data_IF_677493242770
#
_entry.id   IF_677493242770
#
_cell.length_a   1.000
_cell.length_b   1.000
_cell.length_c   1.000
_cell.angle_alpha   90.00
_cell.angle_beta   90.00
_cell.angle_gamma   90.00
#
_symmetry.space_group_name_H-M   'P 1'
#
loop_
_entity.id
_entity.type
_entity.pdbx_description
1 polymer ?
#
# COMPACT_ATOMS: atom_id res chain seq x y z
N UNK A 1 6.03 34.81 -8.13
CA UNK A 1 4.65 34.46 -7.94
C UNK A 1 4.78 33.42 -8.76
N UNK A 2 3.79 32.29 -8.63
CA UNK A 2 3.46 31.46 -9.71
C UNK A 2 4.46 30.80 -10.51
N UNK A 3 5.23 30.08 -10.11
CA UNK A 3 5.61 28.52 -11.05
C UNK A 3 4.75 27.06 -10.52
N UNK A 4 4.26 26.84 -11.41
CA UNK A 4 3.24 25.57 -11.24
C UNK A 4 3.42 24.40 -10.96
N UNK A 5 2.54 23.89 -10.25
CA UNK A 5 3.17 22.75 -9.71
C UNK A 5 3.09 21.44 -10.68
N UNK A 6 3.66 20.22 -10.72
CA UNK A 6 4.35 19.14 -12.04
C UNK A 6 2.78 18.60 -11.57
N UNK A 7 1.90 18.91 -13.40
CA UNK A 7 1.21 18.01 -13.31
C UNK A 7 1.61 16.72 -14.09
N UNK A 8 0.98 15.33 -13.23
CA UNK A 8 1.09 14.63 -13.88
C UNK A 8 0.25 14.55 -15.41
N UNK A 9 1.05 14.52 -16.79
CA UNK A 9 0.68 14.73 -17.77
C UNK A 9 0.48 13.05 -18.13
N UNK A 10 -1.04 12.58 -18.32
CA UNK A 10 -1.32 11.40 -18.75
C UNK A 10 -1.23 11.84 -20.28
N UNK A 11 -0.69 11.92 -21.23
CA UNK A 11 -0.70 12.42 -22.46
C UNK A 11 -1.46 11.03 -23.44
N UNK A 12 -2.75 11.15 -23.82
CA UNK A 12 -3.47 10.68 -24.62
C UNK A 12 -4.38 11.44 -25.19
N UNK A 13 -3.81 13.05 -25.99
CA UNK A 13 -5.45 12.93 -26.41
C UNK A 13 -5.14 14.63 -25.50
N UNK A 14 -4.81 15.84 -26.04
CA UNK A 14 -5.65 17.10 -25.10
C UNK A 14 -6.54 17.06 -24.78
N UNK A 15 -7.84 16.46 -23.67
CA UNK A 15 -8.35 17.42 -22.99
C UNK A 15 -8.17 17.14 -21.67
N UNK A 16 -7.79 17.96 -20.62
CA UNK A 16 -7.56 18.40 -19.42
C UNK A 16 -8.53 18.01 -18.80
N UNK A 17 -8.77 16.52 -18.28
CA UNK A 17 -9.62 16.02 -17.48
C UNK A 17 -9.69 17.15 -16.19
N UNK A 18 -11.19 17.95 -16.18
CA UNK A 18 -11.47 18.45 -14.96
C UNK A 18 -10.91 17.97 -13.63
N UNK A 19 -10.39 18.59 -12.77
CA UNK A 19 -9.46 18.14 -11.66
C UNK A 19 -10.18 16.99 -10.36
N UNK A 20 -11.95 17.86 -10.42
CA UNK A 20 -12.98 16.69 -9.91
C UNK A 20 -13.05 15.76 -10.60
N UNK A 21 -13.74 15.75 -11.81
CA UNK A 21 -13.22 14.53 -12.33
C UNK A 21 -12.46 13.34 -12.33
N UNK A 22 -11.08 13.77 -12.17
CA UNK A 22 -9.94 13.23 -11.60
C UNK A 22 -10.00 12.69 -10.50
N UNK A 23 -10.06 13.51 -9.29
CA UNK A 23 -10.61 13.28 -8.07
C UNK A 23 -11.39 12.24 -8.29
N UNK A 24 -12.65 12.11 -8.47
CA UNK A 24 -13.36 11.35 -8.16
C UNK A 24 -13.36 9.75 -9.14
N UNK A 25 -12.94 9.99 -10.08
CA UNK A 25 -12.92 8.76 -10.81
C UNK A 25 -11.43 8.29 -10.14
N UNK A 26 -10.47 8.54 -10.19
CA UNK A 26 -9.26 7.96 -8.69
C UNK A 26 -10.26 7.38 -7.63
N UNK A 27 -11.09 8.48 -6.69
CA UNK A 27 -11.70 7.38 -5.83
C UNK A 27 -12.35 6.10 -5.80
N UNK A 28 -13.05 6.04 -7.45
CA UNK A 28 -13.93 5.19 -7.62
C UNK A 28 -12.73 3.89 -7.85
N UNK A 29 -11.69 4.51 -8.78
CA UNK A 29 -10.23 3.73 -8.93
C UNK A 29 -10.09 2.79 -7.70
N UNK A 30 -9.60 3.79 -6.80
CA UNK A 30 -9.32 3.07 -5.02
C UNK A 30 -10.35 2.13 -4.79
N UNK A 31 -11.91 2.51 -4.73
CA UNK A 31 -12.80 1.56 -4.00
C UNK A 31 -13.16 0.83 -4.71
N UNK A 32 -13.06 0.19 -5.81
CA UNK A 32 -12.87 -0.89 -7.14
C UNK A 32 -11.42 -1.94 -6.85
N UNK A 33 -10.34 -1.41 -6.43
CA UNK A 33 -9.34 -1.93 -5.89
C UNK A 33 -9.29 -2.35 -4.56
N UNK A 34 -9.86 -1.56 -3.88
CA UNK A 34 -9.75 -2.44 -2.30
C UNK A 34 -10.84 -3.42 -2.14
N UNK A 35 -11.95 -3.08 -2.91
CA UNK A 35 -13.63 -4.47 -3.42
C UNK A 35 -12.95 -5.70 -3.97
N UNK A 36 -12.18 -5.67 -5.06
CA UNK A 36 -11.57 -6.81 -5.47
C UNK A 36 -10.50 -7.83 -4.75
N UNK A 37 -9.34 -6.86 -4.53
CA UNK A 37 -8.33 -7.42 -3.29
C UNK A 37 -8.14 -7.60 -2.19
N UNK A 38 -9.90 -7.12 -1.64
CA UNK A 38 -9.51 -7.42 0.21
C UNK A 38 -9.71 -8.67 0.04
N UNK A 39 -10.03 -9.94 -0.56
CA UNK A 39 -10.68 -11.22 0.12
C UNK A 39 -9.44 -11.57 -0.13
N UNK A 40 -8.36 -11.19 -1.11
CA UNK A 40 -6.44 -11.99 -0.93
C UNK A 40 -6.16 -11.52 0.51
N UNK A 41 -6.30 -9.82 0.69
CA UNK A 41 -5.61 -9.58 2.04
C UNK A 41 -6.24 -10.28 3.04
N UNK A 42 -7.57 -10.41 3.17
CA UNK A 42 -7.74 -11.25 4.18
C UNK A 42 -7.12 -12.50 4.43
N UNK A 43 -7.20 -13.49 3.12
CA UNK A 43 -6.69 -14.77 3.12
C UNK A 43 -4.96 -14.23 3.37
N UNK A 44 -4.44 -13.19 3.15
CA UNK A 44 -3.15 -13.25 3.43
C UNK A 44 -2.84 -12.79 5.14
N UNK A 45 -3.62 -12.02 5.31
CA UNK A 45 -3.56 -11.70 7.09
C UNK A 45 -3.80 -12.88 7.55
N UNK A 46 -4.97 -14.00 7.37
CA UNK A 46 -5.13 -14.75 8.37
C UNK A 46 -4.23 -15.96 8.32
N UNK A 47 -3.60 -16.15 7.10
CA UNK A 47 -2.13 -16.89 7.16
C UNK A 47 -1.16 -16.48 8.26
N UNK A 48 -0.68 -15.26 7.88
CA UNK A 48 0.43 -14.66 8.84
C UNK A 48 0.00 -14.99 10.45
N UNK A 49 -1.49 -14.57 11.14
CA UNK A 49 -1.74 -14.51 12.29
C UNK A 49 -2.31 -15.68 12.86
N UNK A 50 -2.26 -16.94 12.10
CA UNK A 50 -2.83 -17.89 12.29
C UNK A 50 -1.99 -19.12 13.42
N UNK A 51 -2.48 -19.87 13.99
CA UNK A 51 -1.98 -20.34 14.87
C UNK A 51 -1.14 -21.74 14.06
N UNK A 52 -0.34 -22.32 14.16
CA UNK A 52 0.34 -23.43 13.47
C UNK A 52 -0.90 -25.01 13.25
N UNK A 53 -0.93 -25.24 12.24
CA UNK A 53 -2.06 -26.48 11.69
C UNK A 53 -3.29 -25.74 11.37
N UNK A 54 -3.69 -24.48 12.09
CA UNK A 54 -4.78 -23.69 11.74
C UNK A 54 -5.64 -24.22 10.15
N UNK A 55 -4.47 -23.89 9.04
CA UNK A 55 -4.55 -23.55 7.65
C UNK A 55 -3.49 -24.30 6.87
N UNK A 56 -3.76 -25.29 6.08
CA UNK A 56 -2.70 -26.04 5.13
C UNK A 56 -2.66 -25.24 4.01
N UNK A 57 -3.19 -23.89 3.67
CA UNK A 57 -2.73 -22.92 2.59
C UNK A 57 -3.67 -22.12 2.03
N UNK A 58 -3.86 -20.98 1.50
CA UNK A 58 -4.18 -19.89 1.09
C UNK A 58 -5.94 -20.29 0.66
N UNK A 59 -6.24 -21.52 0.08
CA UNK A 59 -7.21 -22.33 -0.46
C UNK A 59 -8.10 -22.96 0.47
N UNK A 60 -7.64 -23.06 1.57
CA UNK A 60 -7.89 -23.47 2.76
C UNK A 60 -8.61 -22.66 3.77
N UNK A 61 -8.08 -21.29 3.77
CA UNK A 61 -8.41 -20.39 4.70
C UNK A 61 -9.16 -19.30 4.04
N UNK A 62 -9.53 -19.70 2.52
CA UNK A 62 -11.03 -19.16 1.77
C UNK A 62 -12.19 -20.15 1.71
N UNK A 63 -12.07 -21.36 1.88
CA UNK A 63 -12.48 -22.64 1.59
C UNK A 63 -13.10 -22.56 3.33
N UNK A 64 -12.40 -22.83 4.33
CA UNK A 64 -12.87 -22.20 5.72
C UNK A 64 -13.95 -21.04 6.55
N UNK A 65 -13.49 -20.44 5.75
CA UNK A 65 -13.76 -18.31 5.63
C UNK A 65 -15.20 -18.89 5.34
N UNK A 66 -15.66 -19.15 4.12
CA UNK A 66 -16.90 -18.85 3.50
C UNK A 66 -17.59 -20.48 4.08
N UNK A 67 -17.42 -21.22 4.33
CA UNK A 67 -17.69 -22.30 4.95
C UNK A 67 -18.83 -21.35 6.27
N UNK A 68 -17.68 -20.65 7.35
CA UNK A 68 -18.07 -20.30 8.24
C UNK A 68 -19.04 -19.52 8.46
N UNK A 69 -18.83 -18.49 8.00
CA UNK A 69 -19.39 -16.85 7.35
C UNK A 69 -19.91 -16.25 6.23
N UNK A 70 -19.63 -17.21 5.73
CA UNK A 70 -20.43 -16.96 3.80
C UNK A 70 -19.48 -16.19 3.05
N UNK A 71 -19.95 -15.85 1.52
CA UNK A 71 -18.79 -14.58 0.81
C UNK A 71 -18.57 -13.70 1.71
N UNK A 72 -19.64 -13.36 2.55
CA UNK A 72 -19.05 -11.90 3.44
C UNK A 72 -18.21 -12.03 4.03
N UNK A 73 -18.00 -12.99 4.65
CA UNK A 73 -16.76 -13.07 5.74
C UNK A 73 -15.79 -12.81 5.08
N UNK A 74 -15.72 -12.82 3.89
CA UNK A 74 -14.20 -12.25 3.13
C UNK A 74 -14.29 -10.70 2.86
N UNK A 75 -15.01 -10.39 3.72
CA UNK A 75 -15.14 -8.80 3.51
C UNK A 75 -14.97 -8.18 4.85
N UNK A 76 -14.10 -9.08 5.53
CA UNK A 76 -14.62 -8.45 6.96
C UNK A 76 -13.12 -7.46 7.28
N UNK A 77 -13.49 -6.32 7.80
CA UNK A 77 -12.27 -4.83 8.19
C UNK A 77 -12.16 -4.55 7.02
N UNK A 78 -13.13 -4.58 5.52
CA UNK A 78 -12.90 -3.70 4.52
C UNK A 78 -13.47 -1.81 4.90
N UNK A 79 -13.98 -1.92 6.30
CA UNK A 79 -13.55 -0.45 6.30
C UNK A 79 -13.10 0.27 6.37
N UNK A 80 -12.04 0.21 7.48
CA UNK A 80 -11.12 1.10 7.35
C UNK A 80 -9.85 1.43 6.14
N UNK A 81 -9.68 0.19 5.12
CA UNK A 81 -8.73 0.55 3.73
C UNK A 81 -9.99 1.67 2.96
N UNK A 82 -11.23 1.43 2.70
CA UNK A 82 -12.09 2.22 1.25
C UNK A 82 -12.09 3.71 2.46
N UNK A 83 -11.75 4.22 3.84
CA UNK A 83 -12.06 5.51 4.33
C UNK A 83 -10.72 6.33 4.42
N UNK A 84 -9.96 5.18 4.29
CA UNK A 84 -8.46 5.59 5.14
C UNK A 84 -7.66 5.68 3.59
N UNK A 85 -8.03 5.04 2.43
CA UNK A 85 -6.97 4.90 1.35
C UNK A 85 -6.41 6.78 0.80
N UNK A 86 -7.72 7.29 0.79
CA UNK A 86 -7.43 8.56 0.27
C UNK A 86 -6.37 9.77 0.98
N UNK A 87 -7.13 9.68 2.25
CA UNK A 87 -6.33 10.40 3.41
C UNK A 87 -4.52 10.12 3.09
N UNK A 88 -4.10 8.67 3.28
CA UNK A 88 -3.16 8.15 3.09
C UNK A 88 -2.22 8.49 2.62
N UNK A 89 -2.60 8.22 1.26
CA UNK A 89 -1.89 8.47 -0.37
C UNK A 89 -2.05 10.43 -0.17
N UNK A 90 -3.00 10.88 0.42
CA UNK A 90 -2.71 12.57 0.06
C UNK A 90 -1.79 12.28 1.06
N UNK A 91 -1.53 12.47 2.52
CA UNK A 91 -0.32 12.55 3.03
C UNK A 91 1.11 11.55 2.58
N UNK A 92 1.01 10.45 2.14
CA UNK A 92 1.96 9.92 1.49
C UNK A 92 2.77 10.89 0.34
N UNK A 93 2.14 11.60 -0.55
CA UNK A 93 2.31 12.87 -1.98
C UNK A 93 3.23 13.40 -1.09
N UNK A 94 2.30 14.30 -0.08
CA UNK A 94 2.86 15.61 0.55
C UNK A 94 4.17 15.07 1.54
N UNK A 95 4.22 13.97 2.23
CA UNK A 95 5.54 13.63 2.87
C UNK A 95 6.60 12.82 1.96
N UNK A 96 6.45 12.27 0.29
CA UNK A 96 7.41 12.60 -0.70
C UNK A 96 7.62 14.35 -1.06
N UNK A 97 6.76 14.82 -1.52
CA UNK A 97 7.16 16.30 -1.77
C UNK A 97 8.06 16.62 -0.38
N UNK A 98 7.61 16.67 0.98
CA UNK A 98 8.81 17.20 1.79
C UNK A 98 9.93 16.57 1.63
N UNK A 99 9.85 15.12 1.49
CA UNK A 99 11.43 14.61 1.16
C UNK A 99 12.40 14.88 0.56
N UNK A 100 11.47 14.92 -0.88
CA UNK A 100 12.57 15.70 -1.72
C UNK A 100 13.32 17.35 -1.31
N UNK A 101 11.80 18.17 -0.71
CA UNK A 101 12.47 19.37 -0.31
C UNK A 101 13.87 19.13 0.69
N UNK A 102 13.58 18.17 1.29
CA UNK A 102 14.51 17.99 2.34
C UNK A 102 15.95 18.09 1.91
N UNK A 103 15.62 16.96 0.84
CA UNK A 103 17.37 16.76 -0.15
C UNK A 103 17.83 18.40 -0.68
N UNK A 104 16.86 18.66 -1.07
CA UNK A 104 17.52 20.14 -2.23
C UNK A 104 18.14 20.85 -0.69
N UNK A 105 17.41 21.28 0.32
CA UNK A 105 18.05 22.03 1.41
C UNK A 105 19.21 21.10 2.39
N UNK A 106 19.41 19.85 1.85
CA UNK A 106 20.55 19.20 2.57
C UNK A 106 21.91 19.01 1.22
N UNK A 107 21.65 19.62 0.28
CA UNK A 107 22.88 19.28 -0.73
C UNK A 107 22.28 20.94 -1.72
N UNK A 108 23.05 21.83 -1.41
CA UNK A 108 22.76 23.83 -1.82
C UNK A 108 23.49 23.58 -3.11
N UNK A 109 24.69 23.17 -2.99
CA UNK A 109 25.76 23.72 -3.99
C UNK A 109 25.63 22.12 -5.06
N UNK A 110 24.32 21.71 -5.27
CA UNK A 110 24.19 20.46 -6.69
C UNK A 110 24.19 21.53 -7.98
N UNK A 111 24.79 20.48 -8.62
CA UNK A 111 25.54 20.76 -10.13
C UNK A 111 24.14 20.22 -11.18
N UNK A 112 23.34 19.35 -10.22
CA UNK A 112 21.80 19.06 -11.35
C UNK A 112 20.62 19.19 -10.60
N UNK A 113 19.65 19.49 -11.33
CA UNK A 113 18.03 20.26 -10.88
C UNK A 113 17.03 19.01 -10.91
N UNK A 114 17.65 17.88 -11.12
CA UNK A 114 17.08 15.85 -11.24
C UNK A 114 17.71 15.81 -10.11
N UNK A 115 16.68 15.24 -9.10
CA UNK A 115 16.95 14.06 -8.27
C UNK A 115 17.69 13.13 -9.09
N UNK A 116 18.44 11.93 -7.79
CA UNK A 116 18.94 11.07 -8.31
C UNK A 116 18.13 9.80 -8.19
N UNK A 117 18.41 8.42 -8.28
CA UNK A 117 17.37 7.45 -7.97
C UNK A 117 17.65 7.20 -6.39
N UNK A 118 18.93 7.27 -5.92
CA UNK A 118 18.80 6.91 -4.27
C UNK A 118 17.76 8.52 -3.31
N UNK A 119 18.19 9.35 -4.42
CA UNK A 119 17.47 10.50 -3.41
C UNK A 119 15.52 10.51 -3.83
N UNK A 120 15.30 9.77 -4.55
CA UNK A 120 13.99 10.00 -5.01
C UNK A 120 13.31 8.47 -3.95
N UNK A 121 14.26 7.57 -4.23
CA UNK A 121 14.05 6.52 -2.86
C UNK A 121 14.33 6.93 -1.54
N UNK A 122 15.15 7.54 -1.23
CA UNK A 122 14.94 8.38 0.11
C UNK A 122 13.47 8.86 -0.12
N UNK A 123 13.28 9.93 -0.48
CA UNK A 123 12.44 10.51 -0.67
C UNK A 123 10.84 9.63 -0.06
N UNK A 124 10.52 8.71 -1.09
CA UNK A 124 10.02 7.67 -1.53
C UNK A 124 9.43 7.04 0.38
N UNK A 125 10.86 6.74 0.63
CA UNK A 125 10.78 6.14 1.87
C UNK A 125 10.38 7.18 3.16
N UNK A 126 11.12 8.55 3.12
CA UNK A 126 10.60 9.04 4.28
C UNK A 126 9.23 9.57 4.18
N UNK A 127 8.04 9.32 3.29
CA UNK A 127 6.87 9.75 3.33
C UNK A 127 5.93 8.51 3.43
N UNK A 128 6.61 7.99 4.13
CA UNK A 128 5.98 6.56 4.66
C UNK A 128 5.98 7.08 6.65
N UNK A 129 6.81 8.19 6.91
CA UNK A 129 6.73 8.46 8.37
C UNK A 129 5.35 9.59 8.35
N UNK A 130 4.99 10.30 7.53
CA UNK A 130 3.46 10.90 8.38
C UNK A 130 2.54 9.80 7.74
N UNK A 131 2.75 9.39 6.73
CA UNK A 131 1.58 8.60 6.30
C UNK A 131 1.31 7.26 7.20
N UNK A 132 2.09 6.78 7.93
CA UNK A 132 2.54 5.71 9.00
C UNK A 132 1.44 6.25 10.29
N UNK A 133 1.36 7.84 10.94
CA UNK A 133 0.52 7.98 11.72
C UNK A 133 -0.68 7.93 11.57
N UNK A 134 -1.59 8.06 10.41
CA UNK A 134 -2.66 7.92 10.27
C UNK A 134 -3.07 6.26 9.60
N UNK A 135 -1.63 5.64 9.17
CA UNK A 135 -2.05 4.37 8.46
C UNK A 135 -2.17 2.96 10.01
N UNK A 136 -0.99 3.68 10.88
CA UNK A 136 -1.16 2.95 11.51
C UNK A 136 -2.19 2.35 12.49
N UNK A 137 -2.80 3.43 12.97
CA UNK A 137 -4.42 3.08 13.49
C UNK A 137 -5.57 2.05 12.70
N UNK A 138 -5.70 2.76 11.28
CA UNK A 138 -6.63 2.19 10.52
C UNK A 138 -6.30 0.76 10.18
N UNK A 139 -4.50 0.36 10.01
CA UNK A 139 -4.38 -1.08 9.49
C UNK A 139 -4.29 -2.07 10.92
N UNK A 140 -3.97 -1.53 12.27
CA UNK A 140 -4.69 -2.34 13.39
C UNK A 140 -5.86 -3.13 13.43
N UNK A 141 -6.96 -1.88 13.48
CA UNK A 141 -8.23 -1.61 13.16
C UNK A 141 -8.77 -2.97 12.01
N UNK A 142 -7.99 -2.83 10.97
CA UNK A 142 -8.34 -4.04 9.64
C UNK A 142 -7.70 -4.71 10.01
N UNK A 143 -6.34 -5.52 11.07
CA UNK A 143 -6.05 -6.59 10.69
C UNK A 143 -6.98 -7.62 11.86
N UNK A 144 -7.35 -6.51 13.17
CA UNK A 144 -8.10 -7.45 14.51
C UNK A 144 -9.65 -7.62 13.41
N UNK A 145 -10.09 -7.17 13.17
CA UNK A 145 -11.16 -7.50 12.16
C UNK A 145 -11.15 -8.88 11.26
N UNK A 146 -9.71 -8.87 10.44
CA UNK A 146 -9.61 -9.51 9.71
C UNK A 146 -9.37 -11.00 10.35
N UNK A 147 -8.79 -10.91 11.38
CA UNK A 147 -8.67 -11.92 11.96
C UNK A 147 -9.57 -12.55 13.32
N UNK A 148 -10.55 -12.06 13.33
CA UNK A 148 -11.63 -12.27 13.80
C UNK A 148 -12.50 -13.60 13.65
N UNK A 149 -13.04 -14.58 14.06
CA UNK A 149 -13.77 -15.56 13.54
C UNK A 149 -12.69 -16.83 12.80
N UNK A 150 -11.45 -16.62 13.25
CA UNK A 150 -10.47 -17.53 13.43
C UNK A 150 -10.92 -18.10 14.50
N UNK A 151 -11.04 -19.56 14.87
CA UNK A 151 -11.37 -20.17 15.85
C UNK A 151 -12.68 -19.85 16.63
N UNK A 152 -13.48 -19.28 15.59
CA UNK A 152 -15.20 -19.51 16.21
C UNK A 152 -15.71 -18.19 16.96
N UNK A 153 -14.60 -17.39 17.85
CA UNK A 153 -14.85 -15.93 18.33
C UNK A 153 -15.14 -14.74 17.63
N UNK A 154 -16.24 -14.07 18.27
CA UNK A 154 -16.45 -12.59 17.60
C UNK A 154 -16.25 -11.96 18.53
N UNK A 155 -14.63 -11.35 18.52
CA UNK A 155 -14.73 -10.49 19.64
C UNK A 155 -15.08 -8.75 19.39
N UNK A 156 -15.73 -8.11 18.45
CA UNK A 156 -15.84 -7.39 17.69
C UNK A 156 -16.98 -7.18 17.22
N UNK A 157 -17.85 -5.92 17.14
CA UNK A 157 -19.04 -5.88 16.26
C UNK A 157 -18.72 -4.76 14.97
N UNK A 158 -17.47 -4.36 14.98
CA UNK A 158 -16.88 -3.64 13.88
C UNK A 158 -16.21 -2.07 14.28
N UNK A 159 -15.46 -1.44 13.31
CA UNK A 159 -14.06 -0.75 13.49
C UNK A 159 -14.53 0.30 14.55
N UNK A 160 -15.47 0.46 15.04
CA UNK A 160 -15.73 1.48 16.22
C UNK A 160 -15.28 0.87 17.67
N UNK A 161 -16.10 -0.45 17.73
CA UNK A 161 -15.73 -1.32 18.79
C UNK A 161 -14.69 -1.33 19.07
N UNK A 162 -13.83 -1.98 17.79
CA UNK A 162 -12.35 -2.02 17.91
C UNK A 162 -11.16 -0.82 18.50
N UNK A 163 -12.00 0.30 17.94
CA UNK A 163 -10.89 1.36 18.75
C UNK A 163 -11.35 1.77 19.93
N UNK A 164 -12.82 1.76 20.51
CA UNK A 164 -13.27 1.33 21.65
C UNK A 164 -12.78 0.83 22.71
N UNK A 165 -12.57 -0.43 22.23
CA UNK A 165 -11.91 -1.56 23.05
C UNK A 165 -10.13 -1.42 23.32
N UNK A 166 -10.15 -0.86 22.06
CA UNK A 166 -8.45 -1.15 22.12
C UNK A 166 -7.97 -0.02 23.12
N UNK A 167 -8.49 1.20 22.71
CA UNK A 167 -8.67 2.62 23.87
C UNK A 167 -8.59 1.80 25.00
N UNK A 168 -9.68 1.27 26.21
CA UNK A 168 -10.09 0.95 27.38
C UNK A 168 -8.79 -0.09 27.52
N UNK A 169 -8.49 -0.87 26.92
CA UNK A 169 -7.43 -1.67 27.07
C UNK A 169 -5.81 -0.75 27.35
N UNK A 170 -5.23 -0.19 27.05
CA UNK A 170 -4.27 0.61 26.94
C UNK A 170 -4.39 1.95 26.65
N UNK A 171 -5.37 2.77 25.90
CA UNK A 171 -5.30 3.82 25.22
C UNK A 171 -4.43 4.36 23.91
N UNK A 172 -4.21 5.50 23.73
CA UNK A 172 -3.86 5.46 22.14
C UNK A 172 -2.36 4.29 22.11
N UNK A 173 -1.78 4.31 23.24
CA UNK A 173 -0.55 3.46 23.12
C UNK A 173 -0.45 1.56 22.30
N UNK A 174 -2.17 1.71 22.81
CA UNK A 174 -2.90 0.11 22.49
C UNK A 174 -3.33 0.33 20.96
N UNK A 175 -3.78 1.43 20.38
CA UNK A 175 -4.17 1.95 18.95
C UNK A 175 -2.54 1.73 18.42
N UNK A 176 -1.96 2.49 18.43
CA UNK A 176 -0.32 2.29 17.90
C UNK A 176 0.18 1.31 17.98
N UNK A 177 -0.03 0.48 18.52
CA UNK A 177 0.77 -0.91 18.55
C UNK A 177 1.03 -1.54 17.17
N UNK A 178 2.32 -1.81 17.16
CA UNK A 178 2.25 -1.75 15.71
C UNK A 178 3.34 -0.95 14.85
N UNK A 179 3.57 -0.04 15.24
CA UNK A 179 3.66 1.42 14.51
C UNK A 179 5.01 2.02 13.68
N UNK A 180 6.26 0.34 14.78
CA UNK A 180 7.23 0.42 14.09
C UNK A 180 7.32 -0.58 12.98
N UNK A 181 7.11 -1.46 13.24
CA UNK A 181 6.40 -2.48 12.26
C UNK A 181 6.09 -2.03 10.87
N UNK A 182 4.98 -1.27 11.03
CA UNK A 182 4.60 -0.47 10.24
C UNK A 182 5.68 0.17 9.13
N UNK A 183 6.14 1.27 9.74
CA UNK A 183 7.33 1.96 9.57
C UNK A 183 8.16 0.70 8.69
N UNK A 184 8.94 -0.11 9.32
CA UNK A 184 10.28 -0.99 9.01
C UNK A 184 9.55 -1.68 7.61
N UNK A 185 7.70 -2.05 7.00
CA UNK A 185 7.75 -2.35 6.07
C UNK A 185 7.57 -1.27 5.12
N UNK A 186 6.87 -0.06 5.70
CA UNK A 186 6.66 1.24 4.91
C UNK A 186 8.06 1.86 3.96
N UNK A 187 8.76 2.09 4.61
CA UNK A 187 10.15 2.47 4.44
C UNK A 187 10.59 2.18 3.42
N UNK A 188 11.15 1.14 3.70
CA UNK A 188 12.24 0.19 2.93
C UNK A 188 11.33 -0.23 1.54
N UNK A 189 10.30 -0.40 1.49
CA UNK A 189 9.07 -0.89 0.80
C UNK A 189 8.60 -0.07 0.12
N UNK A 190 8.63 1.51 0.29
CA UNK A 190 8.06 2.89 -0.57
C UNK A 190 9.64 3.18 -1.49
N UNK A 191 10.90 2.84 -0.51
CA UNK A 191 11.68 3.24 -1.24
C UNK A 191 12.44 2.28 -2.46
N UNK A 192 11.97 0.91 -2.47
CA UNK A 192 12.39 -0.24 -3.51
C UNK A 192 11.60 -0.46 -4.24
N UNK A 193 10.26 0.30 -4.07
CA UNK A 193 9.42 1.24 -5.04
C UNK A 193 9.23 1.94 -5.92
N UNK A 194 9.92 3.23 -5.59
CA UNK A 194 10.02 4.38 -6.61
C UNK A 194 11.86 4.03 -6.73
N UNK A 195 12.45 3.75 -6.19
CA UNK A 195 13.51 3.36 -6.98
C UNK A 195 13.18 2.23 -8.32
N UNK A 196 12.31 0.96 -8.01
CA UNK A 196 12.54 -0.04 -9.08
C UNK A 196 11.24 0.98 -10.30
N UNK A 197 10.70 1.60 -9.93
CA UNK A 197 9.85 2.53 -10.82
C UNK A 197 10.47 2.93 -11.31
N UNK A 198 11.06 4.23 -11.37
CA UNK A 198 11.92 5.07 -11.68
C UNK A 198 13.46 4.72 -12.55
N UNK A 199 13.57 3.52 -11.69
CA UNK A 199 14.99 2.60 -13.01
C UNK A 199 14.49 1.73 -14.46
N UNK A 200 12.95 1.36 -14.36
CA UNK A 200 12.35 0.98 -15.48
C UNK A 200 11.67 2.25 -16.36
N UNK A 201 11.02 3.32 -15.87
CA UNK A 201 10.85 4.18 -16.47
C UNK A 201 11.52 4.64 -17.53
N UNK A 202 12.77 4.92 -16.78
CA UNK A 202 14.27 5.61 -17.32
C UNK A 202 14.81 4.25 -18.45
N UNK A 203 14.95 2.97 -18.15
CA UNK A 203 14.36 2.17 -19.40
C UNK A 203 13.46 2.02 -20.39
N UNK A 204 13.08 2.35 -20.08
CA UNK A 204 11.29 2.48 -20.97
C UNK A 204 11.14 3.61 -21.42
N UNK A 205 11.28 4.84 -21.31
CA UNK A 205 11.36 6.39 -22.16
C UNK A 205 12.84 6.16 -23.05
N UNK A 206 12.29 6.56 -24.39
CA UNK A 206 13.16 6.71 -25.16
C UNK A 206 14.39 7.99 -24.86
N UNK A 207 15.07 8.15 -25.94
CA UNK A 207 15.88 9.10 -25.40
C UNK A 207 15.23 10.12 -26.09
N UNK A 208 15.53 11.40 -25.32
CA UNK A 208 15.13 12.56 -25.87
C UNK A 208 15.51 13.31 -26.97
N UNK A 209 14.49 13.40 -28.35
CA UNK A 209 15.50 14.49 -29.43
C UNK A 209 16.22 15.64 -28.85
N UNK A 210 17.20 15.78 -29.54
CA UNK A 210 17.62 16.83 -29.84
C UNK A 210 17.12 17.90 -30.86
N UNK A 211 16.76 19.08 -30.18
CA UNK A 211 15.90 19.99 -30.93
C UNK A 211 16.94 21.07 -31.77
N UNK A 212 16.50 20.88 -33.19
CA UNK A 212 17.50 22.00 -34.00
C UNK A 212 18.46 22.85 -33.02
N UNK A 213 17.74 23.56 -32.56
CA UNK A 213 18.46 24.46 -31.58
C UNK A 213 20.05 23.65 -30.48
N UNK A 214 19.69 22.38 -30.25
CA UNK A 214 21.14 21.83 -29.35
C UNK A 214 20.40 21.56 -27.82
N UNK A 215 19.16 22.05 -27.74
CA UNK A 215 18.61 21.30 -26.59
C UNK A 215 17.83 20.27 -26.70
N UNK A 216 17.94 19.40 -25.58
CA UNK A 216 17.61 18.12 -25.52
C UNK A 216 15.68 18.34 -24.72
N UNK A 217 15.07 17.62 -26.07
CA UNK A 217 13.23 17.89 -25.72
C UNK A 217 13.19 17.07 -24.54
N UNK A 218 12.17 17.34 -23.84
CA UNK A 218 11.44 16.53 -22.86
C UNK A 218 11.66 14.86 -23.53
N UNK A 219 11.72 14.15 -22.60
CA UNK A 219 11.88 12.61 -23.28
C UNK A 219 10.40 12.08 -23.12
N UNK A 220 9.85 11.71 -24.29
CA UNK A 220 8.35 11.63 -24.12
C UNK A 220 7.60 10.29 -22.79
N UNK A 221 6.13 11.13 -23.11
CA UNK A 221 5.57 10.43 -21.82
C UNK A 221 5.45 8.43 -22.19
N UNK A 222 5.68 8.00 -21.86
CA UNK A 222 5.71 6.17 -21.39
C UNK A 222 4.19 6.25 -21.99
N UNK A 223 4.25 5.18 -22.89
CA UNK A 223 3.03 4.68 -22.69
C UNK A 223 2.57 3.59 -22.18
N UNK A 224 0.69 3.63 -21.58
CA UNK A 224 0.42 2.93 -20.85
C UNK A 224 0.57 1.56 -20.55
N UNK A 225 1.02 1.10 -21.34
CA UNK A 225 1.23 -0.42 -21.01
C UNK A 225 3.04 -0.03 -20.68
N UNK A 226 3.64 0.59 -20.70
CA UNK A 226 5.23 0.68 -19.98
C UNK A 226 4.52 1.12 -18.60
N UNK A 227 3.76 1.85 -18.51
CA UNK A 227 3.51 2.64 -17.02
C UNK A 227 3.20 1.57 -16.36
N UNK A 228 2.17 0.27 -16.74
CA UNK A 228 1.92 -0.19 -15.87
C UNK A 228 2.59 -1.39 -16.09
N UNK A 229 3.47 -1.94 -16.88
CA UNK A 229 4.63 -2.95 -16.68
C UNK A 229 5.51 -2.65 -15.66
N UNK A 230 6.06 -1.14 -15.46
CA UNK A 230 7.19 -0.48 -14.57
C UNK A 230 6.30 -0.55 -13.33
N UNK A 231 5.17 -0.19 -12.76
CA UNK A 231 4.63 -0.14 -11.89
C UNK A 231 3.99 -1.62 -11.38
N UNK A 232 3.79 -2.61 -12.39
CA UNK A 232 3.48 -3.69 -11.53
C UNK A 232 4.83 -4.38 -11.26
N UNK A 233 6.00 -4.12 -11.84
CA UNK A 233 6.93 -5.41 -11.28
C UNK A 233 7.63 -4.34 -10.35
N UNK A 234 7.38 -2.72 -10.30
CA UNK A 234 8.11 -2.22 -9.22
C UNK A 234 6.93 -2.29 -7.72
N UNK A 235 5.46 -2.79 -8.11
CA UNK A 235 5.20 -3.65 -6.71
C UNK A 235 5.74 -5.20 -6.54
N UNK A 236 5.84 -5.97 -7.28
CA UNK A 236 6.47 -7.23 -7.04
C UNK A 236 7.95 -7.53 -6.47
N UNK A 237 8.36 -6.35 -6.94
CA UNK A 237 9.81 -5.80 -6.05
C UNK A 237 9.65 -5.47 -4.45
N UNK A 238 9.12 -4.52 -4.59
CA UNK A 238 8.44 -3.89 -2.84
C UNK A 238 7.56 -5.09 -2.24
N UNK A 239 7.15 -5.65 -2.65
CA UNK A 239 6.19 -7.05 -1.87
C UNK A 239 7.17 -7.87 -1.73
N UNK A 240 8.02 -8.50 -1.99
CA UNK A 240 9.20 -9.25 -1.96
C UNK A 240 9.90 -9.14 -0.72
N UNK A 241 10.27 -7.99 -0.91
CA UNK A 241 10.80 -7.05 0.47
C UNK A 241 10.17 -6.89 1.66
N UNK A 242 9.05 -6.39 1.43
CA UNK A 242 7.46 -5.99 2.73
C UNK A 242 7.12 -7.34 3.10
N UNK A 243 7.12 -8.53 2.29
CA UNK A 243 6.16 -9.81 3.32
C UNK A 243 7.05 -10.66 4.34
N UNK A 244 8.40 -10.28 4.70
CA UNK A 244 8.72 -10.54 5.91
C UNK A 244 7.97 -9.79 6.86
N UNK A 245 8.33 -8.07 6.83
CA UNK A 245 8.14 -6.94 7.80
C UNK A 245 6.20 -7.31 7.93
N UNK A 246 6.13 -7.57 7.19
CA UNK A 246 4.63 -7.07 6.76
C UNK A 246 4.08 -8.64 7.54
N UNK A 247 4.63 -9.68 7.55
CA UNK A 247 3.98 -11.13 8.68
C UNK A 247 4.21 -10.72 10.20
N UNK A 248 5.37 -10.33 10.38
CA UNK A 248 5.73 -9.74 11.90
C UNK A 248 5.11 -8.68 12.59
N UNK A 249 4.33 -7.51 11.74
CA UNK A 249 3.47 -6.90 11.79
C UNK A 249 2.26 -7.31 12.14
N UNK A 250 1.78 -8.40 11.58
CA UNK A 250 0.38 -8.81 11.34
C UNK A 250 0.11 -9.83 12.18
N UNK A 251 1.32 -10.26 13.07
CA UNK A 251 1.53 -11.17 13.89
C UNK A 251 1.01 -10.30 15.30
N UNK A 252 2.11 -9.75 15.36
CA UNK A 252 2.45 -7.97 16.60
C UNK A 252 0.98 -7.10 16.70
N UNK A 253 0.23 -7.10 15.77
CA UNK A 253 -0.86 -6.32 15.77
C UNK A 253 -1.71 -6.95 16.36
N UNK A 254 -2.24 -8.23 16.22
CA UNK A 254 -3.27 -9.25 16.45
C UNK A 254 -3.08 -9.81 17.40
N UNK A 255 -1.95 -10.40 17.47
CA UNK A 255 -1.33 -11.09 19.19
C UNK A 255 -2.36 -10.52 20.71
N UNK A 256 -2.60 -11.21 21.17
CA UNK A 256 -3.36 -10.16 22.92
C UNK A 256 -1.92 -9.57 23.12
N UNK A 257 -2.74 -8.66 24.20
CA UNK A 257 -1.53 -8.01 25.10
C UNK A 257 -0.50 -8.20 25.75
N UNK A 258 0.91 -8.18 25.88
CA UNK A 258 1.70 -8.90 26.31
C UNK A 258 2.66 -9.94 25.96
N UNK A 259 1.99 -10.61 24.59
CA UNK A 259 2.50 -11.96 24.09
C UNK A 259 3.61 -11.53 23.54
N UNK A 260 4.51 -10.21 22.96
CA UNK A 260 5.57 -9.40 22.76
C UNK A 260 5.83 -8.18 22.86
N UNK A 261 7.06 -8.02 23.22
CA UNK A 261 7.58 -7.36 23.79
C UNK A 261 8.18 -6.08 22.23
N UNK A 262 7.63 -6.52 21.35
CA UNK A 262 7.76 -5.57 20.40
C UNK A 262 8.33 -6.42 18.79
N UNK A 263 8.66 -5.64 17.99
CA UNK A 263 9.06 -6.33 16.80
C UNK A 263 9.72 -7.43 16.49
N UNK A 264 11.44 -7.38 16.98
CA UNK A 264 11.97 -8.29 17.43
C UNK A 264 11.88 -9.43 18.54
N UNK A 265 11.09 -8.89 19.10
CA UNK A 265 11.03 -10.57 20.11
C UNK A 265 10.03 -11.11 19.21
N UNK A 266 8.79 -10.35 18.58
CA UNK A 266 7.98 -11.30 17.43
C UNK A 266 8.82 -11.74 16.72
N UNK A 267 9.69 -11.50 16.17
CA UNK A 267 10.27 -12.07 14.74
C UNK A 267 11.39 -13.41 15.44
N UNK A 268 11.91 -12.84 16.44
CA UNK A 268 12.95 -14.00 17.41
C UNK A 268 11.87 -15.28 17.73
N UNK A 269 10.55 -14.96 18.54
CA UNK A 269 9.55 -16.10 18.64
C UNK A 269 9.06 -17.00 17.58
N UNK A 270 8.46 -16.06 16.48
CA UNK A 270 8.01 -16.45 15.37
C UNK A 270 9.09 -17.79 14.70
N UNK A 271 10.10 -17.10 14.23
CA UNK A 271 11.23 -17.90 14.04
C UNK A 271 11.41 -19.31 14.64
N UNK A 272 11.46 -19.21 16.09
CA UNK A 272 11.73 -20.21 16.40
C UNK A 272 10.64 -20.89 17.22
N UNK A 273 9.25 -21.14 16.69
CA UNK A 273 8.02 -21.83 16.64
C UNK A 273 8.11 -22.48 15.04
N UNK A 274 7.70 -21.54 14.44
CA UNK A 274 7.51 -21.63 13.03
C UNK A 274 8.17 -21.76 11.86
N UNK A 275 9.40 -21.57 12.26
CA UNK A 275 11.08 -21.61 11.07
C UNK A 275 11.20 -20.44 10.33
N UNK A 276 12.03 -20.44 9.62
CA UNK A 276 12.59 -18.65 8.67
C UNK A 276 11.12 -18.69 7.42
N UNK A 277 10.93 -19.70 7.14
CA UNK A 277 9.85 -19.96 6.14
C UNK A 277 8.54 -19.04 6.33
N UNK A 278 8.29 -19.24 7.92
CA UNK A 278 6.96 -18.55 8.19
C UNK A 278 6.64 -16.79 8.04
N UNK A 279 7.93 -16.03 7.74
CA UNK A 279 7.89 -15.11 7.92
C UNK A 279 7.63 -14.55 5.83
N UNK A 280 7.37 -15.62 5.33
CA UNK A 280 6.70 -15.17 3.91
C UNK A 280 5.40 -15.66 3.71
N UNK A 281 4.74 -15.99 4.53
CA UNK A 281 3.09 -16.66 4.82
C UNK A 281 2.44 -15.32 4.33
N UNK A 282 1.34 -15.96 3.40
CA UNK A 282 0.68 -14.87 2.64
C UNK A 282 1.47 -14.31 1.12
N UNK A 283 2.76 -14.81 1.02
CA UNK A 283 3.28 -14.28 0.17
C UNK A 283 2.65 -14.43 -1.57
N UNK A 284 1.65 -15.61 -1.46
CA UNK A 284 0.94 -16.02 -2.48
C UNK A 284 -0.13 -15.13 -2.82
N UNK A 285 -0.68 -15.48 -1.88
CA UNK A 285 -2.13 -14.31 -1.63
C UNK A 285 -1.76 -13.14 -1.89
N UNK A 286 -0.44 -12.01 -1.09
CA UNK A 286 -0.52 -10.83 -1.94
C UNK A 286 0.00 -10.68 -2.77
N UNK A 287 0.68 -12.04 -4.11
CA UNK A 287 1.06 -11.75 -5.54
C UNK A 287 -0.16 -11.61 -6.21
N UNK A 288 -0.95 -13.20 -5.94
CA UNK A 288 -2.59 -12.94 -6.66
C UNK A 288 -3.43 -12.08 -6.39
N UNK A 289 -2.97 -11.03 -5.74
CA UNK A 289 -3.79 -10.04 -5.67
C UNK A 289 -3.26 -8.60 -6.57
N UNK A 290 -2.03 -8.68 -6.66
CA UNK A 290 -1.52 -7.80 -7.38
C UNK A 290 -2.52 -7.33 -9.06
N UNK A 291 -2.61 -8.15 -10.17
CA UNK A 291 -3.19 -7.96 -11.00
C UNK A 291 -4.57 -7.65 -10.65
N UNK A 292 -5.46 -9.01 -10.57
CA UNK A 292 -6.77 -8.28 -9.93
C UNK A 292 -6.93 -7.03 -9.74
N UNK A 293 -6.67 -7.03 -8.65
CA UNK A 293 -6.70 -5.20 -8.00
C UNK A 293 -6.57 -4.14 -8.70
N UNK A 294 -4.74 -4.56 -9.47
CA UNK A 294 -4.96 -3.25 -10.62
C UNK A 294 -5.62 -3.32 -11.18
N UNK A 295 -6.22 -4.59 -12.07
CA UNK A 295 -7.30 -4.25 -13.02
C UNK A 295 -8.66 -3.61 -12.86
N UNK A 296 -8.94 -3.53 -11.33
CA UNK A 296 -10.12 -2.99 -11.10
C UNK A 296 -9.87 -1.69 -10.49
N UNK A 297 -8.41 -1.06 -10.60
CA UNK A 297 -8.55 0.51 -10.69
C UNK A 297 -8.88 0.33 -11.90
N UNK A 298 -7.85 0.73 -12.55
CA UNK A 298 -8.16 1.40 -13.68
C UNK A 298 -9.55 0.64 -15.01
N UNK A 299 -10.16 -0.11 -14.55
CA UNK A 299 -11.94 -0.47 -14.81
C UNK A 299 -12.49 0.80 -14.22
N UNK A 300 -12.61 0.26 -12.89
CA UNK A 300 -12.90 1.69 -12.05
C UNK A 300 -12.73 3.27 -12.23
N UNK A 301 -11.68 3.74 -13.00
CA UNK A 301 -11.35 4.91 -13.25
C UNK A 301 -11.89 5.03 -14.67
N UNK A 302 -11.67 4.07 -15.79
CA UNK A 302 -12.58 4.22 -17.08
C UNK A 302 -13.93 4.62 -16.91
N UNK A 303 -14.54 3.55 -16.12
CA UNK A 303 -16.21 3.55 -16.12
C UNK A 303 -16.69 4.90 -15.43
N UNK A 304 -15.82 5.13 -14.72
CA UNK A 304 -16.46 6.30 -13.91
C UNK A 304 -16.20 7.75 -14.68
N UNK A 305 -15.19 7.63 -15.34
CA UNK A 305 -14.98 9.02 -16.10
C UNK A 305 -15.85 9.19 -17.45
N UNK A 306 -15.97 7.82 -17.95
CA UNK A 306 -16.98 7.62 -19.27
C UNK A 306 -18.74 7.83 -18.37
N UNK A 307 -19.16 7.93 -17.68
CA UNK A 307 -20.06 8.02 -16.75
C UNK A 307 -20.16 9.02 -16.37
N UNK A 308 -19.03 10.32 -16.53
CA UNK A 308 -19.52 11.65 -15.69
C UNK A 308 -18.97 12.27 -17.07
N UNK A 309 -18.35 11.95 -18.00
CA UNK A 309 -18.52 12.60 -19.51
C UNK A 309 -19.71 12.64 -20.32
N UNK A 310 -21.01 11.63 -20.01
CA UNK A 310 -21.95 11.66 -20.04
C UNK A 310 -22.83 12.51 -19.46
N UNK A 311 -22.52 12.87 -18.26
CA UNK A 311 -23.37 13.43 -17.53
C UNK A 311 -22.92 15.13 -17.78
N UNK A 312 -22.09 15.37 -17.94
CA UNK A 312 -20.91 16.51 -17.82
C UNK A 312 -20.10 17.24 -17.95
#
# INVERSE_FOLDING_TARGET
MSDEGSELEISSGKQTVDPIKSFLSGGFGGISCVLVGHPFDLTKTRLQTAAPGTYTGAIDVVRKTVAQDGIRGMYRGITPPILGVTPIFAISFWGYDLGKRLVYSLTPDRTSQTLSIPELAFAGGFSAIPATLVAAPAERVKVLLQVQGQGGSSMYSGPIDVVRKLYAEGGLRSLFRGTIATLARDGPGSAVYFATYELLKKQLSSAPETLPNGEKAPAPPLSLPAIMAAGGTAGVAMWSLAIPPDTIKSRLQSAPHGTYTGFMDCARKLIAADGVTALWKGFGPAMARAFPANAATFVGVELSLKAMEKMW
#
